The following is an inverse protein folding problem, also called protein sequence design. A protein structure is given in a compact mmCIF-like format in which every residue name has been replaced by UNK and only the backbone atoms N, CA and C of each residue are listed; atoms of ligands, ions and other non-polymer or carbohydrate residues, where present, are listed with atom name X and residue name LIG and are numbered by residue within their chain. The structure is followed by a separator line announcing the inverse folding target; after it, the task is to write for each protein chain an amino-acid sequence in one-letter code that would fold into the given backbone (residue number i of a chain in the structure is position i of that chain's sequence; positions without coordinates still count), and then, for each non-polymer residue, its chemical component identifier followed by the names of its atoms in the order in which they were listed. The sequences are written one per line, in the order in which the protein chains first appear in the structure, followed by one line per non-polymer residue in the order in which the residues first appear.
data_IF_024506201140
#
_entry.id   IF_024506201140
#
_cell.length_a   1.000
_cell.length_b   1.000
_cell.length_c   1.000
_cell.angle_alpha   90.00
_cell.angle_beta   90.00
_cell.angle_gamma   90.00
#
_symmetry.space_group_name_H-M   'P 1'
#
loop_
_entity.id
_entity.type
_entity.pdbx_description
1 polymer ?
#
# COMPACT_ATOMS: atom_id res chain seq x y z
N UNK A 1 25.69 -49.54 -5.60
CA UNK A 1 26.29 -48.40 -5.88
C UNK A 1 25.18 -46.88 -5.89
N UNK A 2 26.02 -46.04 -5.26
CA UNK A 2 25.02 -44.79 -4.58
C UNK A 2 24.16 -44.49 -5.42
N UNK A 3 23.06 -43.51 -5.44
CA UNK A 3 22.68 -42.16 -6.36
C UNK A 3 23.59 -40.47 -5.69
N UNK A 4 23.51 -39.97 -6.57
CA UNK A 4 23.70 -38.85 -5.92
C UNK A 4 22.32 -37.67 -6.29
N UNK A 5 22.14 -37.56 -5.19
CA UNK A 5 20.56 -36.30 -4.71
C UNK A 5 21.33 -35.21 -5.69
N UNK A 6 20.56 -34.97 -6.75
CA UNK A 6 20.53 -33.44 -6.78
C UNK A 6 20.16 -32.24 -5.64
N UNK A 7 21.01 -31.96 -5.32
CA UNK A 7 21.10 -30.94 -4.75
C UNK A 7 20.50 -29.66 -5.29
N UNK A 8 19.25 -29.18 -5.15
CA UNK A 8 18.91 -28.14 -5.21
C UNK A 8 19.50 -27.52 -4.00
N UNK A 9 20.36 -26.87 -5.17
CA UNK A 9 21.59 -25.55 -3.98
C UNK A 9 20.14 -24.33 -3.72
N UNK A 10 20.08 -24.32 -2.68
CA UNK A 10 19.52 -23.02 -2.35
C UNK A 10 20.10 -21.93 -3.12
N UNK A 11 19.63 -20.79 -3.67
CA UNK A 11 20.48 -19.43 -4.21
C UNK A 11 21.18 -19.01 -3.40
N UNK A 12 22.31 -18.60 -3.89
CA UNK A 12 23.13 -17.69 -2.90
C UNK A 12 22.02 -16.63 -2.29
N UNK A 13 22.47 -16.94 -0.99
CA UNK A 13 21.72 -15.62 -0.06
C UNK A 13 22.25 -14.22 -0.39
N UNK A 14 21.08 -13.29 -1.11
CA UNK A 14 21.99 -11.97 -1.69
C UNK A 14 21.30 -11.64 -3.18
N UNK A 15 20.85 -12.46 -3.65
CA UNK A 15 19.89 -12.41 -5.24
C UNK A 15 18.86 -11.82 -4.80
N UNK A 16 18.33 -12.16 -3.94
CA UNK A 16 17.12 -11.84 -3.31
C UNK A 16 16.98 -9.89 -2.87
N UNK A 17 18.32 -9.77 -2.61
CA UNK A 17 18.81 -8.24 -2.15
C UNK A 17 19.03 -7.47 -3.33
N UNK A 18 19.63 -7.43 -4.12
CA UNK A 18 20.92 -6.96 -5.35
C UNK A 18 20.16 -7.65 -6.64
N UNK A 19 19.04 -8.69 -6.76
CA UNK A 19 18.58 -9.09 -7.76
C UNK A 19 17.04 -8.40 -8.29
N UNK A 20 16.87 -9.12 -9.20
CA UNK A 20 15.25 -8.20 -10.28
C UNK A 20 14.13 -8.74 -9.26
N UNK A 21 14.27 -9.12 -8.41
CA UNK A 21 13.45 -9.36 -7.05
C UNK A 21 12.53 -10.67 -7.19
N UNK A 22 11.83 -11.47 -6.99
CA UNK A 22 11.03 -12.59 -6.83
C UNK A 22 10.10 -12.33 -8.50
N UNK A 23 10.32 -13.04 -9.58
CA UNK A 23 9.41 -13.03 -10.40
C UNK A 23 8.12 -14.22 -9.68
N UNK A 24 6.91 -13.45 -10.01
CA UNK A 24 5.44 -14.38 -9.97
C UNK A 24 5.15 -14.75 -10.95
N UNK A 25 5.16 -13.83 -12.36
CA UNK A 25 4.21 -13.25 -13.33
C UNK A 25 5.18 -13.70 -14.41
N UNK A 26 4.32 -13.39 -15.52
CA UNK A 26 5.43 -13.35 -16.80
C UNK A 26 5.59 -12.24 -17.37
N UNK A 27 5.33 -11.30 -16.94
CA UNK A 27 5.38 -9.19 -17.10
C UNK A 27 5.98 -9.01 -15.70
N UNK A 28 6.90 -8.28 -15.84
CA UNK A 28 8.24 -7.27 -14.69
C UNK A 28 6.54 -6.65 -14.27
N UNK A 29 6.10 -5.71 -15.46
CA UNK A 29 5.10 -5.07 -14.96
C UNK A 29 3.79 -5.57 -13.76
N UNK A 30 3.57 -6.69 -14.14
CA UNK A 30 2.24 -6.98 -12.75
C UNK A 30 3.20 -7.42 -11.57
N UNK A 31 4.27 -8.13 -11.72
CA UNK A 31 5.20 -8.58 -10.65
C UNK A 31 5.03 -6.93 -9.89
N UNK A 32 5.87 -5.86 -10.18
CA UNK A 32 5.98 -4.80 -9.67
C UNK A 32 4.37 -4.19 -9.42
N UNK A 33 3.48 -4.23 -9.75
CA UNK A 33 2.21 -3.77 -9.21
C UNK A 33 1.48 -4.89 -8.03
N UNK A 34 2.06 -6.01 -8.00
CA UNK A 34 1.70 -6.73 -6.95
C UNK A 34 2.81 -6.42 -5.74
N UNK A 35 3.86 -6.29 -5.56
CA UNK A 35 5.23 -5.32 -4.85
C UNK A 35 4.42 -4.17 -4.34
N UNK A 36 4.38 -3.05 -5.22
CA UNK A 36 3.88 -2.10 -4.89
C UNK A 36 2.49 -2.42 -3.96
N UNK A 37 1.18 -3.29 -4.25
CA UNK A 37 0.16 -3.16 -3.48
C UNK A 37 0.55 -4.45 -2.05
N UNK A 38 1.38 -5.38 -2.20
CA UNK A 38 1.71 -6.01 -0.83
C UNK A 38 2.53 -5.17 0.17
N UNK A 39 3.20 -3.74 -0.65
CA UNK A 39 3.37 -2.76 0.43
C UNK A 39 2.61 -1.65 0.94
N UNK A 40 1.82 -1.12 -0.30
CA UNK A 40 0.27 -0.45 0.65
C UNK A 40 -0.83 -1.43 1.39
N UNK A 41 -0.55 -2.88 1.44
CA UNK A 41 -1.18 -3.64 2.59
C UNK A 41 -0.68 -3.37 3.77
N UNK A 42 0.53 -3.68 3.94
CA UNK A 42 1.67 -3.34 4.81
C UNK A 42 1.11 -2.31 5.64
N UNK A 43 1.04 -0.72 4.93
CA UNK A 43 1.09 0.48 5.36
C UNK A 43 -0.28 0.86 6.33
N UNK A 44 -1.20 -0.07 5.33
CA UNK A 44 -2.66 0.05 5.72
C UNK A 44 -2.88 -0.69 6.98
N UNK A 45 -2.16 -2.19 7.17
CA UNK A 45 -1.91 -2.50 8.32
C UNK A 45 -1.22 -1.71 9.45
N UNK A 46 -0.52 -1.15 9.54
CA UNK A 46 0.59 -0.07 10.13
C UNK A 46 -0.73 1.40 10.57
N UNK A 47 -1.01 1.57 9.72
CA UNK A 47 -1.93 2.56 10.53
C UNK A 47 -3.50 2.19 11.24
N UNK A 48 -3.71 0.60 10.74
CA UNK A 48 -4.99 0.46 11.65
C UNK A 48 -4.55 0.13 13.45
N UNK A 49 -3.10 -0.71 13.07
CA UNK A 49 -2.23 -1.11 14.27
C UNK A 49 -2.73 0.45 15.25
N UNK A 50 -1.56 1.01 14.66
CA UNK A 50 -2.17 3.04 15.57
C UNK A 50 -3.25 3.56 15.58
N UNK A 51 -4.22 2.93 15.11
CA UNK A 51 -6.01 3.01 15.26
C UNK A 51 -6.27 2.60 16.96
N UNK A 52 -6.21 1.00 16.41
CA UNK A 52 -6.25 0.24 17.93
C UNK A 52 -5.50 0.51 18.90
N UNK A 53 -3.94 0.75 19.12
CA UNK A 53 -3.25 1.68 19.89
C UNK A 53 -4.18 2.88 20.15
N UNK A 54 -4.16 3.60 19.63
CA UNK A 54 -4.81 4.98 19.80
C UNK A 54 -6.15 4.80 21.08
N UNK A 55 -7.26 3.74 20.47
CA UNK A 55 -8.10 3.70 21.26
C UNK A 55 -7.92 3.26 22.50
N UNK A 56 -7.27 2.59 22.86
CA UNK A 56 -6.60 1.72 23.80
C UNK A 56 -5.63 3.01 24.61
N UNK A 57 -4.88 4.15 23.83
CA UNK A 57 -4.27 5.13 24.61
C UNK A 57 -5.77 6.04 25.38
N UNK A 58 -6.87 6.07 25.07
CA UNK A 58 -8.01 7.27 25.03
C UNK A 58 -8.14 6.59 26.04
N UNK A 59 -8.99 4.84 26.17
CA UNK A 59 -9.30 4.27 26.87
C UNK A 59 -8.73 4.24 28.70
N UNK A 60 -7.39 3.90 28.56
CA UNK A 60 -6.50 4.53 29.68
C UNK A 60 -6.79 5.84 30.39
N UNK A 61 -6.86 6.49 29.35
CA UNK A 61 -7.51 8.11 29.88
C UNK A 61 -9.03 8.40 30.46
N UNK A 62 -9.48 7.52 30.16
CA UNK A 62 -11.15 7.66 30.70
C UNK A 62 -11.73 8.20 29.37
N UNK A 63 -11.41 8.28 27.97
CA UNK A 63 -12.12 8.24 26.71
C UNK A 63 -12.36 7.01 26.18
N UNK A 64 -13.69 6.57 25.90
CA UNK A 64 -14.49 5.49 25.61
C UNK A 64 -14.15 6.04 23.83
N UNK A 65 -13.06 5.95 23.19
CA UNK A 65 -13.18 6.29 21.99
C UNK A 65 -13.79 5.11 20.81
N UNK A 66 -13.84 4.35 20.60
CA UNK A 66 -14.00 3.03 20.26
C UNK A 66 -15.76 3.79 20.64
N UNK A 67 -16.89 3.37 21.33
CA UNK A 67 -17.92 3.55 21.73
C UNK A 67 -18.04 4.92 20.60
N UNK A 68 -17.05 5.96 20.80
CA UNK A 68 -17.61 7.49 20.48
C UNK A 68 -17.23 7.12 19.08
N UNK A 69 -16.79 6.12 18.44
CA UNK A 69 -16.23 6.83 16.80
C UNK A 69 -17.50 5.82 15.85
N UNK A 70 -18.32 4.90 16.81
CA UNK A 70 -19.23 4.50 16.19
C UNK A 70 -20.40 5.33 16.33
N UNK A 71 -20.82 5.96 17.16
CA UNK A 71 -21.87 6.49 17.44
C UNK A 71 -21.99 8.08 16.93
N UNK A 72 -20.24 8.43 16.28
CA UNK A 72 -20.37 9.86 15.45
C UNK A 72 -21.08 9.35 14.48
N UNK A 73 -22.07 10.90 14.66
CA UNK A 73 -23.03 10.96 13.30
C UNK A 73 -22.62 12.89 13.17
N UNK A 74 -21.63 12.84 11.97
CA UNK A 74 -20.97 14.16 11.16
C UNK A 74 -22.49 14.64 11.13
N UNK A 75 -22.04 16.35 11.61
CA UNK A 75 -22.95 17.15 10.83
C UNK A 75 -22.44 17.98 9.00
N UNK A 76 -23.50 18.53 8.60
CA UNK A 76 -23.08 18.72 6.92
C UNK A 76 -22.12 19.07 7.05
N UNK A 77 -21.79 20.25 8.24
CA UNK A 77 -20.90 21.21 7.45
C UNK A 77 -18.90 19.59 7.55
N UNK A 78 -19.03 19.13 8.45
CA UNK A 78 -18.07 18.13 8.52
C UNK A 78 -18.03 16.84 7.09
N UNK A 79 -19.09 16.71 7.22
CA UNK A 79 -19.34 16.17 5.78
C UNK A 79 -18.52 16.64 4.20
N UNK A 80 -19.03 18.26 4.25
CA UNK A 80 -18.56 18.68 3.29
C UNK A 80 -16.82 19.49 3.07
N UNK A 81 -16.67 19.26 4.69
CA UNK A 81 -14.87 19.51 4.29
C UNK A 81 -14.15 18.18 4.14
N UNK A 82 -14.91 16.92 4.68
CA UNK A 82 -14.06 15.80 4.40
C UNK A 82 -14.19 15.46 3.11
N UNK A 83 -15.15 15.68 1.98
CA UNK A 83 -15.73 15.52 1.04
C UNK A 83 -14.62 16.42 0.07
N UNK A 84 -14.46 17.55 -0.07
CA UNK A 84 -13.48 18.42 0.01
C UNK A 84 -11.82 18.09 -0.03
N UNK A 85 -11.61 17.55 1.06
CA UNK A 85 -10.01 16.91 1.76
C UNK A 85 -10.10 15.36 0.66
N UNK A 86 -10.79 14.62 0.35
CA UNK A 86 -11.00 13.18 -0.13
C UNK A 86 -10.42 13.90 -1.86
N UNK A 87 -11.56 15.06 -2.29
CA UNK A 87 -11.41 14.96 -3.77
C UNK A 87 -9.96 15.51 -4.00
N UNK A 88 -9.41 16.64 -3.13
CA UNK A 88 -8.13 16.97 -2.79
C UNK A 88 -6.89 15.82 -2.94
N UNK A 89 -7.06 14.76 -2.40
CA UNK A 89 -6.32 13.83 -2.16
C UNK A 89 -6.29 12.80 -3.55
N UNK A 90 -7.44 12.64 -3.54
CA UNK A 90 -7.21 11.82 -5.25
C UNK A 90 -6.93 12.20 -6.30
N UNK A 91 -7.18 14.08 -6.55
CA UNK A 91 -6.94 14.71 -7.58
C UNK A 91 -4.72 14.61 -7.46
N UNK A 92 -4.35 14.83 -6.35
CA UNK A 92 -2.87 14.75 -6.16
C UNK A 92 -2.35 13.35 -6.27
N UNK A 93 -3.09 12.01 -6.08
CA UNK A 93 -2.67 10.27 -6.29
C UNK A 93 -3.32 10.61 -7.80
N UNK A 94 -4.15 11.11 -8.39
CA UNK A 94 -4.19 10.34 -10.23
C UNK A 94 -3.33 11.84 -11.17
N UNK A 95 -3.36 12.90 -10.26
CA UNK A 95 -2.19 14.02 -11.08
C UNK A 95 -0.92 13.27 -11.58
N UNK A 96 -0.59 12.17 -11.62
CA UNK A 96 0.63 11.26 -12.14
C UNK A 96 -0.02 10.61 -13.07
N UNK A 97 -0.69 9.87 -13.03
CA UNK A 97 -1.53 8.95 -14.51
C UNK A 97 -2.00 10.11 -15.36
N UNK A 98 -2.22 11.25 -15.41
CA UNK A 98 -2.48 12.53 -16.20
C UNK A 98 -1.31 13.28 -16.60
N UNK A 99 -0.18 13.15 -16.19
CA UNK A 99 0.98 13.78 -17.15
C UNK A 99 1.25 12.69 -17.64
N UNK A 100 0.44 12.54 -19.29
CA UNK A 100 1.20 12.17 -20.00
C UNK A 100 2.20 12.91 -21.02
N UNK A 101 3.44 12.43 -20.62
CA UNK A 101 4.59 12.79 -21.40
C UNK A 101 4.61 12.94 -23.06
N UNK A 102 4.14 13.65 -23.90
CA UNK A 102 3.72 13.68 -25.48
C UNK A 102 4.48 12.60 -25.73
N UNK A 103 3.33 11.64 -26.47
CA UNK A 103 3.89 10.75 -27.73
C UNK A 103 5.02 11.57 -29.02
N UNK A 104 5.96 11.38 -28.71
CA UNK A 104 7.20 12.18 -29.93
C UNK A 104 6.35 12.16 -31.14
N UNK A 105 5.74 12.99 -31.68
CA UNK A 105 4.92 13.17 -32.88
C UNK A 105 6.36 12.61 -33.84
N UNK A 106 5.99 11.56 -34.49
CA UNK A 106 6.80 11.19 -35.61
C UNK A 106 6.75 11.94 -36.83
N UNK A 107 7.38 13.19 -36.88
CA UNK A 107 7.77 13.65 -38.56
C UNK A 107 7.62 12.66 -39.49
N UNK A 108 6.52 12.75 -40.62
CA UNK A 108 6.77 12.16 -41.59
C UNK A 108 6.58 13.30 -42.37
#
# INVERSE_FOLDING_TARGET
MKSPEQSASSPPIGIEIDGPGPVYFDTVVTDNLLEAFMELAAEVWTIRDRQAVLETVLAAKGIDAAALIEAHRPPPAEIAARKTMREAYVARLLAGFLRRPDIKETVA
#
